data_IF_961079247984
#
_entry.id   IF_961079247984
#
_cell.length_a   1.000
_cell.length_b   1.000
_cell.length_c   1.000
_cell.angle_alpha   90.00
_cell.angle_beta   90.00
_cell.angle_gamma   90.00
#
_symmetry.space_group_name_H-M   'P 1'
#
loop_
_entity.id
_entity.type
_entity.pdbx_description
1 polymer ?
#
# COMPACT_ATOMS: atom_id res chain seq x y z
N UNK A 1 22.49 18.35 17.19
CA UNK A 1 22.91 18.10 16.25
C UNK A 1 22.73 19.33 15.03
N UNK A 2 23.01 19.55 13.88
CA UNK A 2 22.58 20.06 12.78
C UNK A 2 22.44 18.98 12.16
N UNK A 3 21.13 18.57 11.55
CA UNK A 3 20.52 18.57 10.19
C UNK A 3 21.32 18.02 9.41
N UNK A 4 21.57 17.16 8.98
CA UNK A 4 22.32 16.74 8.22
C UNK A 4 21.50 16.35 6.82
N UNK A 5 21.51 17.03 5.37
CA UNK A 5 20.83 17.32 4.27
C UNK A 5 21.63 15.84 3.44
N UNK A 6 20.73 14.72 2.95
CA UNK A 6 21.52 13.99 1.98
C UNK A 6 21.15 14.22 0.60
N UNK A 7 22.44 15.15 -0.08
CA UNK A 7 22.10 15.16 -1.51
C UNK A 7 22.11 15.27 -2.77
N UNK A 8 21.61 13.39 -2.79
CA UNK A 8 21.48 13.09 -4.29
C UNK A 8 20.61 12.69 -4.17
N UNK A 9 20.25 12.84 -5.79
CA UNK A 9 19.56 12.63 -6.45
C UNK A 9 18.80 11.22 -6.43
N UNK A 10 18.05 10.72 -6.48
CA UNK A 10 17.38 8.93 -6.24
C UNK A 10 16.80 8.77 -7.78
N UNK A 11 17.20 7.61 -8.42
CA UNK A 11 17.06 6.68 -9.30
C UNK A 11 16.17 5.94 -9.05
N UNK A 12 15.34 5.69 -9.84
CA UNK A 12 13.40 4.78 -9.57
C UNK A 12 14.16 3.54 -10.32
N UNK A 13 13.86 2.76 -9.51
CA UNK A 13 12.74 2.75 -8.32
C UNK A 13 13.11 3.07 -7.08
N UNK A 14 12.86 3.80 -6.25
CA UNK A 14 12.38 4.23 -5.00
C UNK A 14 11.99 2.75 -4.15
N UNK A 15 12.49 2.36 -3.35
CA UNK A 15 11.74 1.54 -2.27
C UNK A 15 11.22 1.85 -0.69
N UNK A 16 9.99 1.64 -0.66
CA UNK A 16 9.39 2.25 0.62
C UNK A 16 9.25 0.70 1.62
N UNK A 17 9.37 0.50 2.68
CA UNK A 17 8.28 -0.32 3.73
C UNK A 17 8.06 0.12 4.70
N UNK A 18 6.78 0.19 4.91
CA UNK A 18 5.65 0.31 6.01
C UNK A 18 5.77 -0.61 6.65
N UNK A 19 6.05 -0.48 8.13
CA UNK A 19 5.82 -1.88 8.90
C UNK A 19 4.87 -1.50 10.21
N UNK A 20 3.77 -1.80 10.07
CA UNK A 20 3.09 -1.85 11.32
C UNK A 20 3.19 -2.77 12.41
N UNK A 21 2.47 -2.57 13.47
CA UNK A 21 3.34 -3.53 14.49
C UNK A 21 1.55 -3.47 15.24
N UNK A 22 0.94 -4.73 15.38
CA UNK A 22 -0.35 -4.81 15.30
C UNK A 22 -0.37 -6.44 16.49
N UNK A 23 -0.45 -6.22 17.73
CA UNK A 23 -0.91 -7.44 18.45
C UNK A 23 -2.04 -8.09 18.46
N UNK A 24 -1.62 -9.46 18.10
CA UNK A 24 -3.06 -10.21 17.52
C UNK A 24 -3.37 -10.95 18.73
N UNK A 25 -4.62 -10.86 19.85
CA UNK A 25 -4.68 -11.98 20.72
C UNK A 25 -6.40 -12.64 19.99
N UNK A 26 -5.54 -13.69 20.20
CA UNK A 26 -5.92 -15.12 19.70
C UNK A 26 -7.15 -15.87 21.08
N UNK A 27 -8.10 -16.15 20.59
CA UNK A 27 -8.69 -17.55 21.30
C UNK A 27 -9.50 -17.85 20.20
N UNK A 28 -10.13 -19.46 20.73
CA UNK A 28 -10.34 -20.36 19.61
C UNK A 28 -11.79 -20.17 18.54
N UNK A 29 -12.66 -18.89 19.53
CA UNK A 29 -13.58 -18.75 17.91
C UNK A 29 -13.77 -17.12 17.88
N UNK A 30 -12.63 -16.47 18.70
CA UNK A 30 -12.39 -14.83 18.47
C UNK A 30 -10.95 -14.48 18.21
N UNK A 31 -10.72 -12.53 17.98
CA UNK A 31 -9.86 -12.45 17.86
C UNK A 31 -9.87 -10.57 18.36
N UNK A 32 -8.72 -9.83 18.90
CA UNK A 32 -8.84 -8.93 19.28
C UNK A 32 -7.60 -8.23 18.81
N UNK A 33 -7.59 -7.13 18.06
CA UNK A 33 -6.27 -6.48 17.57
C UNK A 33 -5.79 -5.77 18.22
N UNK A 34 -4.51 -5.34 17.92
CA UNK A 34 -4.60 -3.95 18.92
C UNK A 34 -3.30 -3.68 17.98
N UNK A 35 -3.30 -2.14 17.66
CA UNK A 35 -1.82 -1.37 17.13
C UNK A 35 -1.52 -0.88 18.02
N UNK A 36 -0.17 -0.99 18.40
CA UNK A 36 1.08 -1.19 19.07
C UNK A 36 1.68 0.74 18.53
N UNK A 37 1.50 1.09 16.97
CA UNK A 37 2.47 2.26 17.06
C UNK A 37 1.38 3.41 16.42
N UNK A 38 1.07 4.16 16.28
CA UNK A 38 0.25 5.54 16.10
C UNK A 38 0.32 5.40 14.48
N UNK A 39 1.42 5.10 13.58
CA UNK A 39 2.00 5.10 12.33
C UNK A 39 2.99 3.71 12.19
N UNK A 40 3.10 3.23 11.16
CA UNK A 40 4.18 2.54 10.15
C UNK A 40 5.56 3.16 10.37
N UNK A 41 6.19 2.07 10.74
CA UNK A 41 7.72 2.39 10.92
C UNK A 41 8.35 1.92 9.07
N UNK A 42 8.58 3.53 8.61
CA UNK A 42 9.04 3.90 6.79
C UNK A 42 10.23 3.84 6.77
N UNK A 43 10.77 2.67 6.12
CA UNK A 43 12.26 2.53 5.93
C UNK A 43 12.48 2.88 4.31
N UNK A 44 12.90 3.53 3.68
CA UNK A 44 13.18 4.34 2.02
C UNK A 44 14.55 3.59 1.98
N UNK A 45 14.18 3.02 0.91
CA UNK A 45 15.71 2.48 0.44
C UNK A 45 15.85 3.48 -1.08
N UNK A 46 17.05 4.13 -1.07
CA UNK A 46 17.39 4.59 -2.49
C UNK A 46 18.49 4.44 -3.14
N UNK A 47 18.35 4.35 -4.18
CA UNK A 47 19.92 3.72 -5.29
C UNK A 47 20.09 5.48 -5.87
N UNK A 48 21.26 5.55 -5.94
CA UNK A 48 22.05 6.71 -6.67
C UNK A 48 23.48 6.48 -7.90
N UNK A 49 22.60 7.05 -8.77
CA UNK A 49 24.14 7.13 -9.86
C UNK A 49 24.65 8.05 -9.86
N UNK A 50 26.22 7.94 -9.15
CA UNK A 50 27.16 8.81 -8.90
C UNK A 50 28.22 8.92 -9.80
N UNK A 51 29.01 10.06 -10.53
CA UNK A 51 30.28 10.15 -10.70
C UNK A 51 31.45 9.82 -9.30
N UNK A 52 32.91 10.03 -9.76
CA UNK A 52 34.14 9.80 -8.73
C UNK A 52 33.57 10.81 -7.90
N UNK A 53 33.59 12.23 -8.30
CA UNK A 53 33.43 12.90 -6.94
C UNK A 53 32.30 12.94 -5.89
N UNK A 54 31.15 12.42 -6.38
CA UNK A 54 29.33 12.52 -5.42
C UNK A 54 30.13 11.09 -4.57
N UNK A 55 30.74 9.95 -5.87
CA UNK A 55 30.84 8.56 -4.36
C UNK A 55 31.63 9.14 -3.42
N UNK A 56 32.67 9.93 -4.07
CA UNK A 56 33.77 10.56 -2.30
C UNK A 56 32.63 11.25 -1.60
N UNK A 57 31.63 12.08 -2.09
CA UNK A 57 31.16 13.06 -0.71
C UNK A 57 30.36 11.97 -0.38
N UNK A 58 29.49 11.11 -0.92
CA UNK A 58 28.82 10.11 -0.65
C UNK A 58 29.86 9.00 0.92
N UNK A 59 30.93 8.59 0.85
CA UNK A 59 31.41 7.74 1.64
C UNK A 59 32.07 8.87 2.93
N UNK A 60 31.86 10.41 2.44
CA UNK A 60 32.15 11.03 3.89
C UNK A 60 31.19 11.20 3.90
N UNK A 61 30.23 11.71 3.76
CA UNK A 61 28.67 12.17 4.23
C UNK A 61 28.46 11.02 5.26
N UNK A 62 28.61 9.79 4.61
CA UNK A 62 28.13 8.07 5.51
C UNK A 62 28.86 8.37 6.85
N UNK A 63 30.10 8.66 6.46
CA UNK A 63 30.92 8.09 7.87
C UNK A 63 30.91 8.85 8.63
N UNK A 64 30.85 10.56 8.43
CA UNK A 64 30.77 11.47 8.96
C UNK A 64 28.93 11.31 9.99
N UNK A 65 28.31 10.85 9.61
CA UNK A 65 26.54 10.96 10.15
C UNK A 65 26.28 9.64 10.61
N UNK A 66 26.84 8.38 10.65
CA UNK A 66 26.42 7.31 10.67
C UNK A 66 25.30 7.43 11.91
N UNK A 67 25.33 8.02 12.79
CA UNK A 67 24.76 8.01 13.87
C UNK A 67 23.73 9.23 14.12
N UNK A 68 23.65 10.43 12.95
CA UNK A 68 22.94 11.65 12.69
C UNK A 68 21.62 11.39 12.76
N UNK A 69 20.99 12.40 12.97
CA UNK A 69 19.76 13.13 12.02
C UNK A 69 20.04 13.14 10.92
N UNK A 70 18.98 12.82 9.29
CA UNK A 70 19.23 13.50 8.33
C UNK A 70 17.82 14.22 7.56
N UNK A 71 18.46 15.09 7.07
CA UNK A 71 17.07 15.95 6.62
C UNK A 71 16.85 14.72 5.04
N UNK A 72 16.03 14.05 4.45
CA UNK A 72 16.27 13.10 3.93
C UNK A 72 15.21 13.65 2.58
N UNK A 73 15.40 14.26 1.87
CA UNK A 73 14.12 14.08 0.64
C UNK A 73 13.94 13.01 0.31
N UNK A 74 12.09 13.19 0.52
CA UNK A 74 11.66 11.57 -0.50
C UNK A 74 10.86 11.84 -1.82
N UNK A 75 11.82 11.31 -2.50
CA UNK A 75 11.97 11.38 -3.55
C UNK A 75 11.10 10.49 -4.60
N UNK A 76 10.33 9.48 -3.60
CA UNK A 76 9.36 8.52 -4.51
C UNK A 76 7.88 9.14 -4.25
N UNK A 77 7.94 10.75 -3.11
CA UNK A 77 6.81 11.44 -3.48
C UNK A 77 6.77 12.78 -3.83
N UNK A 78 7.83 13.09 -4.85
CA UNK A 78 8.07 14.14 -5.38
C UNK A 78 7.52 14.16 -6.47
N UNK A 79 7.11 15.67 -6.97
CA UNK A 79 6.20 16.44 -8.38
C UNK A 79 7.34 17.11 -8.66
N UNK A 80 6.97 17.15 -10.09
CA UNK A 80 7.33 18.74 -11.08
C UNK A 80 6.69 19.61 -10.63
N UNK A 81 8.09 20.91 -10.68
CA UNK A 81 7.44 22.00 -10.72
C UNK A 81 6.56 22.42 -12.07
N UNK A 82 5.22 23.49 -11.73
CA UNK A 82 4.62 23.89 -12.45
C UNK A 82 5.18 24.64 -13.92
N UNK A 83 6.16 25.31 -12.48
CA UNK A 83 7.07 26.53 -13.73
C UNK A 83 8.43 26.51 -13.27
N UNK A 84 9.06 27.12 -13.73
CA UNK A 84 10.39 27.40 -13.60
C UNK A 84 10.37 27.91 -12.58
N UNK A 85 11.59 27.75 -11.69
CA UNK A 85 11.78 28.48 -10.22
C UNK A 85 12.96 29.45 -10.58
N UNK A 86 13.33 30.69 -9.91
CA UNK A 86 13.97 31.72 -10.02
C UNK A 86 14.70 32.24 -8.51
N UNK A 87 15.99 32.12 -8.69
CA UNK A 87 16.47 32.58 -7.86
C UNK A 87 15.91 33.74 -6.57
N UNK A 88 15.40 34.55 -7.52
CA UNK A 88 14.98 35.34 -6.43
C UNK A 88 13.13 35.09 -5.81
N UNK A 89 12.83 33.92 -6.42
CA UNK A 89 11.61 33.34 -6.25
C UNK A 89 10.71 33.20 -4.60
N UNK A 90 9.66 34.03 -4.65
CA UNK A 90 9.89 33.48 -3.13
C UNK A 90 8.20 32.10 -3.07
N UNK A 91 8.41 31.68 -4.47
CA UNK A 91 6.57 30.64 -4.58
C UNK A 91 7.39 29.91 -5.56
N UNK A 92 6.70 28.54 -4.80
CA UNK A 92 7.28 27.78 -6.14
C UNK A 92 5.94 26.86 -6.21
N UNK A 93 5.80 26.73 -7.60
CA UNK A 93 4.18 26.24 -7.97
C UNK A 93 4.83 24.78 -8.49
N UNK A 94 3.64 23.98 -7.58
CA UNK A 94 3.74 22.59 -7.17
C UNK A 94 2.33 21.82 -6.77
N UNK A 95 1.43 20.70 -7.39
CA UNK A 95 0.62 20.48 -6.68
C UNK A 95 0.69 19.77 -5.27
N UNK A 96 0.27 20.29 -4.57
CA UNK A 96 -0.26 20.18 -3.00
C UNK A 96 -1.35 19.23 -2.35
N UNK A 97 -1.93 18.97 -3.38
CA UNK A 97 -3.53 19.19 -2.87
C UNK A 97 -3.90 17.34 -2.39
N UNK A 98 -2.77 16.68 -2.20
CA UNK A 98 -2.27 14.72 -1.36
C UNK A 98 -1.88 15.15 -0.23
N UNK A 99 -1.17 16.75 0.45
CA UNK A 99 -1.10 16.74 1.10
C UNK A 99 0.10 15.90 1.72
N UNK A 100 1.13 15.78 0.57
CA UNK A 100 2.71 15.73 1.08
C UNK A 100 3.36 16.14 1.96
N UNK A 101 3.29 17.84 1.51
CA UNK A 101 3.55 18.96 2.11
C UNK A 101 2.64 19.02 3.44
N UNK A 102 2.03 18.83 3.78
CA UNK A 102 1.27 19.34 5.10
C UNK A 102 2.46 18.92 6.21
N UNK A 103 2.21 20.29 6.99
CA UNK A 103 2.61 20.46 8.48
C UNK A 103 4.73 20.26 7.69
N UNK A 104 5.00 20.28 6.39
CA UNK A 104 6.76 20.30 6.31
C UNK A 104 7.09 22.09 6.50
N UNK A 105 7.90 22.44 7.25
CA UNK A 105 8.33 23.30 7.77
C UNK A 105 9.58 23.08 6.56
N UNK A 106 10.17 22.59 5.91
CA UNK A 106 10.78 22.66 4.58
C UNK A 106 10.77 21.54 3.36
N UNK A 107 10.96 22.13 2.40
CA UNK A 107 11.17 21.18 0.83
C UNK A 107 12.72 21.37 0.44
N UNK A 108 12.60 19.91 -0.47
CA UNK A 108 13.68 20.29 -1.50
C UNK A 108 13.47 20.33 -2.90
N UNK A 109 14.43 21.31 -3.28
CA UNK A 109 14.02 21.39 -5.19
C UNK A 109 15.44 20.94 -5.60
N UNK A 110 15.35 20.41 -6.77
CA UNK A 110 16.56 20.26 -7.56
C UNK A 110 16.11 20.10 -8.74
N UNK A 111 17.11 20.09 -9.71
CA UNK A 111 16.77 19.79 -10.89
C UNK A 111 17.24 17.99 -11.09
N UNK A 112 16.24 17.59 -12.28
CA UNK A 112 16.04 16.15 -12.85
C UNK A 112 17.69 15.54 -12.68
N UNK A 113 18.14 14.57 -11.99
CA UNK A 113 19.25 13.98 -11.36
C UNK A 113 20.33 14.81 -11.21
N UNK A 114 19.71 16.21 -10.51
CA UNK A 114 20.74 17.21 -10.08
C UNK A 114 20.99 17.33 -8.70
N UNK A 115 22.21 17.99 -7.74
CA UNK A 115 22.19 18.28 -6.30
C UNK A 115 20.47 18.68 -5.63
N UNK A 116 20.54 18.35 -4.63
CA UNK A 116 19.68 18.75 -3.99
C UNK A 116 19.53 20.09 -3.11
N UNK A 117 18.75 20.88 -2.73
CA UNK A 117 18.51 22.43 -2.65
C UNK A 117 17.69 22.40 -1.54
N UNK A 118 17.44 22.31 0.04
CA UNK A 118 16.84 22.78 0.76
C UNK A 118 16.20 24.16 0.71
N UNK A 119 14.70 24.44 0.72
CA UNK A 119 14.09 25.35 0.89
C UNK A 119 13.39 25.20 2.54
N UNK A 120 13.00 26.38 2.84
CA UNK A 120 12.39 26.69 4.11
C UNK A 120 10.82 27.16 3.21
N UNK A 121 9.94 26.44 4.20
CA UNK A 121 8.32 26.84 3.86
C UNK A 121 7.76 27.69 4.89
N UNK A 122 7.39 28.41 4.29
CA UNK A 122 6.31 29.76 5.10
C UNK A 122 4.91 29.21 5.15
N UNK A 123 4.25 28.58 4.16
CA UNK A 123 3.07 28.35 4.02
C UNK A 123 2.90 27.61 2.75
N UNK A 124 1.93 26.37 2.85
CA UNK A 124 1.31 24.96 1.94
C UNK A 124 -0.04 25.29 1.23
N UNK A 125 0.15 25.96 0.38
CA UNK A 125 -1.33 26.25 -0.58
C UNK A 125 -1.42 24.88 -1.85
N UNK A 126 -3.14 24.65 -2.27
CA UNK A 126 -3.48 24.02 -2.94
C UNK A 126 -2.72 23.56 -4.47
N UNK A 127 -1.95 24.97 -4.59
CA UNK A 127 -0.99 24.86 -6.15
C UNK A 127 0.18 25.17 -6.07
N UNK A 128 0.54 25.77 -4.43
CA UNK A 128 2.49 26.37 -4.42
C UNK A 128 2.96 26.15 -3.22
N UNK A 129 4.08 26.28 -2.70
CA UNK A 129 4.70 26.45 -1.26
C UNK A 129 5.07 27.66 -1.79
N UNK A 130 4.71 28.68 -0.56
CA UNK A 130 5.43 29.66 -0.19
C UNK A 130 6.62 29.73 0.57
N UNK A 131 7.93 30.29 0.03
CA UNK A 131 9.23 29.72 0.69
C UNK A 131 9.02 31.18 1.91
N UNK A 132 9.89 30.62 3.10
CA UNK A 132 10.25 31.90 3.85
C UNK A 132 11.39 32.71 3.37
N UNK A 133 12.19 32.00 2.73
CA UNK A 133 13.45 32.84 1.85
C UNK A 133 13.59 32.48 0.39
N UNK A 134 13.81 33.42 -0.41
CA UNK A 134 14.26 33.53 -1.84
C UNK A 134 15.16 31.78 -1.86
N UNK A 135 13.96 31.23 -3.12
CA UNK A 135 14.52 29.55 -3.59
C UNK A 135 16.44 29.74 -3.68
N UNK A 136 16.57 30.87 -3.93
CA UNK A 136 18.40 30.49 -3.89
C UNK A 136 19.09 29.98 -5.25
N UNK A 137 18.25 29.65 -6.02
CA UNK A 137 18.66 28.57 -7.25
C UNK A 137 17.69 28.61 -8.17
N UNK A 138 17.98 29.08 -9.83
CA UNK A 138 16.98 28.68 -11.33
C UNK A 138 17.20 27.92 -11.45
N UNK A 139 16.49 26.87 -11.82
CA UNK A 139 15.86 25.77 -12.33
C UNK A 139 14.34 25.64 -12.84
N UNK A 140 14.67 25.43 -14.22
CA UNK A 140 14.00 25.50 -15.24
C UNK A 140 13.05 24.37 -15.38
N UNK A 141 13.11 22.86 -15.22
CA UNK A 141 12.51 21.87 -14.88
C UNK A 141 12.33 21.01 -13.40
N UNK A 142 12.20 22.28 -12.37
CA UNK A 142 12.50 21.68 -10.99
C UNK A 142 11.75 20.56 -10.60
N UNK A 143 12.40 19.15 -9.57
CA UNK A 143 11.60 18.09 -8.89
C UNK A 143 11.46 18.83 -7.46
N UNK A 144 10.46 19.07 -6.61
CA UNK A 144 10.18 19.41 -5.44
C UNK A 144 9.77 18.04 -4.42
N UNK A 145 10.18 17.58 -3.82
CA UNK A 145 10.17 16.50 -2.96
C UNK A 145 9.90 17.21 -1.10
N UNK A 146 8.74 16.36 -0.90
CA UNK A 146 9.19 16.68 0.80
C UNK A 146 10.28 16.30 1.25
N UNK A 147 10.35 16.41 2.55
CA UNK A 147 11.41 15.96 3.23
C UNK A 147 11.15 15.42 4.54
N UNK A 148 11.94 14.60 4.99
CA UNK A 148 11.80 13.27 6.13
C UNK A 148 13.10 13.75 6.72
N UNK A 149 12.47 13.33 8.24
CA UNK A 149 13.82 13.54 9.23
C UNK A 149 13.99 11.86 9.26
N UNK A 150 15.11 11.53 9.33
CA UNK A 150 15.64 10.27 8.98
C UNK A 150 16.96 9.66 9.92
N UNK A 151 17.31 8.45 10.25
CA UNK A 151 18.39 7.87 10.49
C UNK A 151 19.08 6.81 9.43
N UNK A 152 19.87 6.31 9.16
CA UNK A 152 20.81 5.14 8.31
C UNK A 152 20.49 4.31 9.01
N UNK A 153 19.26 3.61 8.00
CA UNK A 153 19.12 1.79 8.80
C UNK A 153 20.19 1.13 8.57
N UNK A 154 21.02 0.65 7.40
CA UNK A 154 21.81 0.17 7.33
C UNK A 154 23.22 0.79 6.90
N UNK A 155 24.57 0.62 6.48
CA UNK A 155 25.73 1.04 6.19
C UNK A 155 25.29 1.74 4.69
N UNK A 156 25.91 2.91 4.03
CA UNK A 156 25.71 3.52 2.73
C UNK A 156 27.02 2.18 2.07
N UNK A 157 26.25 1.82 1.20
CA UNK A 157 26.71 0.46 0.18
C UNK A 157 27.37 1.32 -1.04
N UNK A 158 28.24 1.14 -1.54
CA UNK A 158 28.94 1.89 -2.73
C UNK A 158 29.89 0.92 -3.47
N UNK A 159 29.36 1.00 -4.63
CA UNK A 159 29.36 0.14 -5.63
C UNK A 159 30.22 0.75 -6.68
N UNK A 160 31.21 0.13 -7.18
CA UNK A 160 32.22 1.53 -7.92
C UNK A 160 32.47 0.52 -9.45
N UNK A 161 31.96 1.00 -9.95
CA UNK A 161 32.08 0.72 -12.22
C UNK A 161 33.71 1.53 -12.66
N UNK A 162 33.62 1.22 -13.68
CA UNK A 162 35.01 1.16 -14.20
C UNK A 162 34.39 2.30 -14.82
N UNK A 163 34.99 3.37 -14.74
CA UNK A 163 35.26 4.75 -15.90
C UNK A 163 34.84 5.95 -15.02
N UNK A 164 34.65 5.71 -13.77
CA UNK A 164 34.30 6.52 -12.72
C UNK A 164 33.01 6.83 -11.90
N UNK A 165 32.56 6.22 -12.75
CA UNK A 165 30.85 6.32 -12.36
C UNK A 165 30.31 4.90 -10.72
N UNK A 166 29.54 4.81 -10.40
CA UNK A 166 28.99 3.65 -9.30
C UNK A 166 27.88 4.03 -9.01
N UNK A 167 27.29 3.20 -7.74
CA UNK A 167 26.03 3.07 -6.82
C UNK A 167 25.83 3.00 -5.72
N UNK A 168 25.56 4.65 -5.28
CA UNK A 168 25.04 4.39 -4.12
C UNK A 168 23.89 3.99 -3.07
N UNK A 169 23.90 3.05 -2.40
CA UNK A 169 22.50 2.71 -1.80
C UNK A 169 23.09 3.00 -0.10
N UNK A 170 21.63 3.81 0.06
CA UNK A 170 21.25 4.26 1.27
C UNK A 170 19.69 3.56 1.62
N UNK A 171 19.86 3.48 3.04
CA UNK A 171 18.48 2.92 3.52
C UNK A 171 18.43 3.92 4.65
N UNK A 172 17.33 4.04 4.77
CA UNK A 172 17.10 5.39 5.93
C UNK A 172 15.40 4.77 6.86
N UNK A 173 15.85 4.99 8.18
CA UNK A 173 14.30 5.00 8.77
C UNK A 173 14.06 6.46 8.90
N UNK A 174 12.41 6.61 8.44
CA UNK A 174 11.92 7.99 9.12
C UNK A 174 11.54 7.69 10.58
N UNK A 175 12.19 8.91 11.65
CA UNK A 175 11.67 9.12 12.12
C UNK A 175 10.01 9.44 12.66
N UNK A 176 9.90 10.41 12.00
CA UNK A 176 8.36 10.08 11.95
C UNK A 176 7.58 9.35 10.61
N UNK A 177 6.78 9.11 10.66
CA UNK A 177 6.00 8.35 9.65
C UNK A 177 4.70 9.26 9.00
N UNK A 178 4.27 9.62 8.28
CA UNK A 178 3.35 10.12 7.86
C UNK A 178 1.73 9.26 8.52
N UNK A 179 1.11 9.87 9.76
CA UNK A 179 -0.09 8.96 9.90
C UNK A 179 -1.41 9.30 9.53
N UNK A 180 -1.27 10.48 8.44
CA UNK A 180 -2.70 10.75 7.82
C UNK A 180 -2.87 9.84 7.09
N UNK A 181 -4.47 9.41 7.56
CA UNK A 181 -5.40 8.38 6.92
C UNK A 181 -6.23 9.27 6.16
N UNK A 182 -6.43 9.40 4.96
CA UNK A 182 -7.25 9.72 3.56
C UNK A 182 -8.67 9.33 3.75
N UNK A 183 -9.62 9.87 3.22
CA UNK A 183 -10.74 9.16 2.60
C UNK A 183 -10.63 8.08 1.81
N UNK A 184 -11.08 6.58 2.45
CA UNK A 184 -11.36 5.40 0.85
C UNK A 184 -11.93 5.26 -0.14
N UNK A 185 -10.92 5.25 -1.39
CA UNK A 185 -11.23 5.66 -2.48
C UNK A 185 -12.06 4.37 -2.79
N UNK A 186 -12.27 3.17 -2.20
CA UNK A 186 -12.96 2.07 -2.21
C UNK A 186 -14.54 2.07 -1.80
N UNK A 187 -15.28 1.39 -2.60
CA UNK A 187 -16.78 0.82 -2.32
C UNK A 187 -16.91 0.28 -0.69
N UNK A 188 -17.57 0.63 0.00
CA UNK A 188 -17.68 -0.48 1.40
C UNK A 188 -18.82 -1.63 1.44
N UNK A 189 -18.36 -2.65 2.05
CA UNK A 189 -19.73 -3.70 1.94
C UNK A 189 -19.43 -3.96 3.80
N UNK A 190 -20.41 -3.80 4.59
CA UNK A 190 -20.79 -4.04 6.06
C UNK A 190 -19.75 -3.20 6.82
N UNK A 191 -19.44 -1.91 6.34
CA UNK A 191 -18.51 -1.15 6.87
C UNK A 191 -17.03 -1.26 6.40
N UNK A 192 -17.00 -1.55 5.84
CA UNK A 192 -15.29 -2.11 5.55
C UNK A 192 -15.17 -2.37 3.83
N UNK A 193 -13.74 -1.39 3.25
CA UNK A 193 -13.55 -1.01 2.19
C UNK A 193 -13.57 -2.62 1.61
N UNK A 194 -13.95 -2.74 0.49
CA UNK A 194 -13.70 -4.00 -0.90
C UNK A 194 -12.85 -3.32 -2.12
N UNK A 195 -11.47 -4.07 -1.88
CA UNK A 195 -10.30 -4.14 -2.36
C UNK A 195 -10.79 -4.60 -4.27
N UNK A 196 -11.40 -3.25 -4.68
CA UNK A 196 -12.16 -3.67 -6.32
C UNK A 196 -11.13 -3.48 -7.62
N UNK A 197 -9.71 -3.40 -7.42
CA UNK A 197 -8.81 -3.40 -8.14
C UNK A 197 -7.89 -4.85 -8.14
N UNK A 198 -8.16 -5.27 -9.69
CA UNK A 198 -7.55 -6.81 -9.80
C UNK A 198 -6.17 -6.90 -9.47
N UNK A 199 -5.61 -7.67 -9.33
CA UNK A 199 -4.32 -8.12 -8.72
C UNK A 199 -3.70 -8.25 -10.50
N UNK A 200 -2.35 -7.13 -10.68
CA UNK A 200 -1.40 -7.52 -11.34
C UNK A 200 -0.59 -9.05 -11.57
N UNK A 201 -0.74 -9.88 -12.28
CA UNK A 201 -0.42 -11.23 -12.57
C UNK A 201 1.00 -11.29 -13.43
N UNK A 202 2.15 -11.05 -12.60
CA UNK A 202 3.39 -10.97 -12.92
C UNK A 202 4.01 -12.30 -13.08
N UNK A 203 3.61 -13.13 -11.99
CA UNK A 203 3.73 -14.87 -11.72
C UNK A 203 2.56 -15.08 -11.06
N UNK A 204 2.77 -16.55 -11.19
CA UNK A 204 1.72 -16.98 -10.37
C UNK A 204 1.44 -16.77 -8.97
N UNK A 205 0.13 -16.52 -8.11
CA UNK A 205 -0.15 -16.10 -7.19
C UNK A 205 0.24 -17.24 -6.10
N UNK A 206 1.10 -17.05 -5.39
CA UNK A 206 1.15 -18.56 -4.68
C UNK A 206 0.04 -18.30 -3.10
N UNK A 207 -0.50 -19.01 -2.88
CA UNK A 207 -1.74 -19.33 -2.01
C UNK A 207 -1.51 -20.41 -1.24
N UNK A 208 -1.61 -19.79 0.51
CA UNK A 208 -1.72 -21.08 1.42
C UNK A 208 -2.90 -20.73 1.95
N UNK A 209 -3.32 -22.49 1.74
CA UNK A 209 -4.36 -22.50 3.07
C UNK A 209 -4.20 -23.34 4.35
N UNK A 210 -4.05 -23.14 5.51
CA UNK A 210 -3.40 -23.55 6.84
C UNK A 210 -4.42 -23.31 7.84
N UNK A 211 -4.74 -24.24 8.64
CA UNK A 211 -5.27 -24.56 9.66
C UNK A 211 -4.22 -24.83 11.28
N UNK A 212 -3.97 -23.79 12.09
CA UNK A 212 -3.19 -23.94 13.32
C UNK A 212 -3.36 -25.02 13.93
N UNK A 213 -3.09 -26.58 14.08
CA UNK A 213 -3.05 -27.69 15.19
C UNK A 213 -2.01 -27.70 16.37
N UNK A 214 -2.33 -28.05 17.44
CA UNK A 214 -1.58 -29.09 18.18
C UNK A 214 -2.12 -30.19 18.17
N UNK A 215 -0.16 -30.75 17.99
CA UNK A 215 -0.02 -31.99 17.97
C UNK A 215 -0.22 -32.91 19.19
N UNK A 216 -1.07 -33.87 19.79
CA UNK A 216 -0.67 -34.29 20.57
C UNK A 216 -0.52 -36.05 20.59
N UNK A 217 1.01 -35.98 20.81
CA UNK A 217 1.77 -37.96 20.72
C UNK A 217 2.35 -37.95 22.24
N UNK A 218 1.23 -38.70 22.35
CA UNK A 218 1.52 -39.60 24.07
C UNK A 218 3.09 -40.68 23.30
N UNK A 219 3.24 -41.41 22.15
CA UNK A 219 4.13 -42.11 21.92
C UNK A 219 3.63 -43.85 21.92
N UNK A 220 2.81 -43.67 22.41
CA UNK A 220 1.94 -45.52 22.43
C UNK A 220 0.70 -45.35 21.83
N UNK A 221 -0.17 -44.42 21.30
CA UNK A 221 -0.73 -44.51 20.44
C UNK A 221 -1.35 -43.42 19.50
N UNK A 222 -2.38 -42.90 18.56
CA UNK A 222 -2.27 -42.42 17.69
C UNK A 222 -1.78 -40.59 17.77
N UNK A 223 -1.28 -39.94 17.07
CA UNK A 223 -1.42 -38.90 17.17
C UNK A 223 -2.78 -38.32 17.29
N UNK A 224 -3.39 -37.43 18.20
CA UNK A 224 -4.48 -36.75 18.04
C UNK A 224 -4.15 -35.18 17.67
N UNK A 225 -5.13 -34.35 16.65
CA UNK A 225 -4.83 -33.12 15.98
C UNK A 225 -5.88 -32.20 17.00
N UNK A 226 -5.67 -31.08 17.47
CA UNK A 226 -6.61 -30.58 18.36
C UNK A 226 -6.27 -28.81 17.82
N UNK A 227 -7.04 -28.14 17.11
CA UNK A 227 -7.18 -27.03 16.45
C UNK A 227 -7.05 -26.04 17.14
N UNK A 228 -5.55 -25.27 17.12
CA UNK A 228 -5.84 -23.60 17.89
C UNK A 228 -7.09 -22.99 17.51
N UNK A 229 -7.22 -23.23 16.55
CA UNK A 229 -7.93 -22.10 15.92
C UNK A 229 -9.54 -22.87 14.98
N UNK A 230 -10.70 -22.59 15.48
CA UNK A 230 -11.81 -22.48 14.49
C UNK A 230 -11.84 -22.64 13.03
N UNK A 231 -10.99 -21.64 12.44
CA UNK A 231 -11.19 -20.88 11.44
C UNK A 231 -9.62 -21.68 10.59
N UNK A 232 -9.58 -21.70 9.50
CA UNK A 232 -8.63 -21.96 8.54
C UNK A 232 -8.13 -20.34 8.06
N UNK A 233 -6.62 -20.51 8.01
CA UNK A 233 -6.10 -19.63 7.63
C UNK A 233 -5.69 -19.20 6.08
N UNK A 234 -5.71 -18.02 5.67
CA UNK A 234 -5.64 -18.08 3.92
C UNK A 234 -4.96 -17.20 4.03
N UNK A 235 -3.46 -16.82 3.52
CA UNK A 235 -2.41 -16.08 3.06
C UNK A 235 -1.97 -16.37 1.93
N UNK A 236 -2.06 -14.97 0.81
CA UNK A 236 -1.93 -14.68 -0.29
C UNK A 236 -1.01 -13.03 -0.37
N UNK A 237 -0.56 -13.07 -0.92
CA UNK A 237 0.55 -11.98 -2.00
C UNK A 237 -0.28 -11.59 -3.25
N UNK A 238 -0.82 -9.89 -2.83
CA UNK A 238 -1.27 -9.68 -4.12
C UNK A 238 -0.06 -8.46 -4.76
N UNK A 239 -0.22 -8.53 -6.02
CA UNK A 239 0.58 -7.05 -6.56
C UNK A 239 -0.32 -6.42 -7.03
N UNK A 240 -0.05 -4.77 -7.00
CA UNK A 240 -0.96 -3.79 -7.55
C UNK A 240 0.10 -2.72 -8.28
N UNK A 241 -0.79 -2.31 -9.37
CA UNK A 241 0.15 -1.07 -10.11
C UNK A 241 -0.64 -0.14 -10.07
N UNK A 242 0.01 0.93 -9.52
CA UNK A 242 -0.91 2.49 -9.63
C UNK A 242 0.46 3.31 -10.03
N UNK A 243 -0.23 4.40 -11.14
CA UNK A 243 0.60 5.44 -11.93
C UNK A 243 -0.24 6.87 -11.59
N UNK A 244 0.59 7.72 -11.01
CA UNK A 244 0.35 9.29 -11.32
C UNK A 244 -0.37 9.58 -9.75
N UNK A 245 -1.30 10.56 -9.64
CA UNK A 245 -2.12 10.39 -8.43
C UNK A 245 -2.24 9.25 -7.62
N UNK A 246 -3.11 8.41 -8.39
CA UNK A 246 -3.40 6.81 -7.87
C UNK A 246 -2.35 6.25 -6.86
N UNK A 247 -0.46 6.33 -7.05
CA UNK A 247 0.01 5.85 -6.22
C UNK A 247 -0.16 6.39 -4.91
N UNK A 248 -0.47 7.70 -4.90
CA UNK A 248 -0.60 8.29 -3.50
C UNK A 248 -2.10 8.03 -2.83
N UNK A 249 -3.23 8.12 -3.36
CA UNK A 249 -4.08 7.36 -2.81
C UNK A 249 -4.22 6.47 -2.03
N UNK A 250 -3.39 5.01 -3.09
CA UNK A 250 -3.41 3.93 -2.71
C UNK A 250 -2.30 3.88 -1.23
N UNK A 251 -1.56 4.45 -1.45
CA UNK A 251 -0.39 4.45 0.10
C UNK A 251 -1.14 5.17 1.23
N UNK A 252 -2.00 6.20 1.30
CA UNK A 252 -2.89 6.95 2.41
C UNK A 252 -3.65 5.74 2.36
N UNK A 253 -4.32 4.85 1.75
CA UNK A 253 -5.34 3.74 1.82
C UNK A 253 -5.06 3.01 3.00
N UNK A 254 -3.12 2.46 2.04
CA UNK A 254 -2.47 1.43 3.41
C UNK A 254 -2.55 1.83 4.73
N UNK A 255 -2.02 3.04 4.39
CA UNK A 255 -1.65 3.52 6.23
C UNK A 255 -3.44 3.80 6.96
N UNK A 256 -4.59 4.16 6.38
CA UNK A 256 -5.57 3.83 6.92
C UNK A 256 -6.12 2.78 7.72
N UNK A 257 -5.28 1.35 7.05
CA UNK A 257 -5.46 0.11 7.27
C UNK A 257 -5.19 -0.53 8.73
N UNK A 258 -4.14 0.45 9.12
CA UNK A 258 -3.43 0.31 10.19
C UNK A 258 -2.34 -1.02 10.53
N UNK A 259 -2.20 -2.01 9.32
CA UNK A 259 -1.45 -3.07 9.03
C UNK A 259 -2.54 -4.15 9.02
N UNK A 260 -2.82 -4.73 10.71
CA UNK A 260 -3.87 -5.91 10.74
C UNK A 260 -4.73 -5.40 11.75
N UNK A 261 -4.83 -3.93 11.71
CA UNK A 261 -5.79 -4.18 12.99
C UNK A 261 -7.65 -3.69 12.43
N UNK A 262 -7.18 -3.24 10.73
CA UNK A 262 -8.23 -3.30 10.40
C UNK A 262 -8.86 -3.85 9.09
N UNK A 263 -9.75 -4.50 8.91
CA UNK A 263 -10.23 -5.24 7.80
C UNK A 263 -10.72 -5.12 6.95
N UNK A 264 -10.55 -5.49 5.47
CA UNK A 264 -10.67 -5.23 4.23
C UNK A 264 -11.80 -6.58 3.64
N UNK A 265 -12.38 -6.36 2.55
CA UNK A 265 -12.94 -7.59 1.83
C UNK A 265 -11.95 -7.54 0.40
N UNK A 266 -11.65 -8.68 -0.09
CA UNK A 266 -10.74 -8.96 -0.61
C UNK A 266 -11.48 -9.96 -1.77
N UNK A 267 -11.57 -9.47 -3.26
CA UNK A 267 -12.06 -10.68 -3.87
C UNK A 267 -10.99 -11.71 -4.30
N UNK A 268 -11.81 -12.72 -4.67
CA UNK A 268 -11.02 -13.98 -4.33
C UNK A 268 -10.22 -13.97 -6.52
N UNK A 269 -11.32 -13.01 -7.00
CA UNK A 269 -10.37 -13.32 -8.56
C UNK A 269 -10.41 -14.28 -9.67
N UNK A 270 -10.68 -14.95 -8.49
CA UNK A 270 -10.75 -16.75 -9.69
C UNK A 270 -11.98 -16.96 -10.33
N UNK A 271 -12.66 -16.68 -9.96
CA UNK A 271 -14.27 -16.64 -10.93
C UNK A 271 -14.65 -18.11 -10.53
N UNK A 272 -14.55 -18.31 -9.27
CA UNK A 272 -15.20 -19.76 -9.00
C UNK A 272 -16.50 -19.90 -8.88
N UNK A 273 -17.65 -18.75 -9.01
CA UNK A 273 -18.64 -18.67 -8.86
C UNK A 273 -19.62 -18.39 -10.77
N UNK A 274 -19.73 -19.56 -11.21
CA UNK A 274 -20.19 -19.31 -12.92
C UNK A 274 -21.38 -19.39 -12.62
N UNK A 275 -22.38 -18.32 -13.06
CA UNK A 275 -24.08 -17.94 -13.08
C UNK A 275 -24.30 -19.19 -14.04
N UNK A 276 -25.38 -19.80 -13.84
CA UNK A 276 -25.79 -20.83 -14.58
C UNK A 276 -27.22 -19.79 -15.62
N UNK A 277 -27.73 -19.06 -14.84
CA UNK A 277 -29.05 -18.48 -14.93
C UNK A 277 -28.81 -16.90 -15.00
N UNK A 278 -29.27 -16.35 -15.90
CA UNK A 278 -29.39 -14.61 -15.35
C UNK A 278 -30.67 -14.32 -14.50
N UNK A 279 -29.82 -13.46 -13.64
CA UNK A 279 -30.97 -12.58 -12.57
C UNK A 279 -31.42 -11.56 -12.80
N UNK A 280 -32.72 -10.96 -12.84
CA UNK A 280 -33.41 -9.99 -12.36
C UNK A 280 -33.34 -8.87 -11.23
N UNK A 281 -33.15 -7.84 -11.41
CA UNK A 281 -32.71 -6.72 -10.33
C UNK A 281 -33.45 -7.13 -8.75
N UNK A 282 -34.69 -7.81 -8.92
CA UNK A 282 -35.35 -8.36 -7.80
C UNK A 282 -35.17 -9.70 -6.91
N UNK A 283 -34.69 -10.34 -7.89
CA UNK A 283 -34.35 -11.72 -7.77
C UNK A 283 -33.32 -11.99 -6.44
N UNK A 284 -34.09 -12.99 -5.58
CA UNK A 284 -33.82 -12.95 -4.29
C UNK A 284 -32.70 -14.44 -4.09
N UNK A 285 -32.48 -15.08 -5.63
CA UNK A 285 -31.43 -16.24 -5.40
C UNK A 285 -30.50 -16.16 -6.98
N UNK A 286 -29.52 -16.48 -6.77
CA UNK A 286 -28.91 -16.76 -8.40
C UNK A 286 -28.00 -18.49 -8.19
N UNK A 287 -27.95 -18.98 -9.69
CA UNK A 287 -27.89 -20.13 -9.55
C UNK A 287 -26.52 -20.55 -10.58
N UNK A 288 -25.37 -20.83 -9.77
CA UNK A 288 -24.25 -20.82 -9.92
C UNK A 288 -23.86 -22.68 -10.43
N UNK A 289 -22.39 -22.93 -11.37
CA UNK A 289 -22.20 -24.20 -11.33
C UNK A 289 -21.90 -24.99 -10.25
N UNK A 290 -22.06 -26.45 -10.27
CA UNK A 290 -22.06 -27.01 -8.76
C UNK A 290 -20.38 -26.91 -8.85
N UNK A 291 -19.83 -26.77 -7.80
CA UNK A 291 -18.52 -26.99 -7.19
C UNK A 291 -17.89 -27.82 -5.94
N UNK A 292 -19.32 -27.33 -5.32
CA UNK A 292 -19.21 -28.30 -3.50
C UNK A 292 -20.47 -28.16 -2.95
N UNK A 293 -20.30 -29.01 -1.95
CA UNK A 293 -21.65 -29.68 -1.03
C UNK A 293 -21.90 -27.84 -0.85
N UNK A 294 -23.91 -27.28 -0.66
CA UNK A 294 -24.85 -26.42 -0.45
C UNK A 294 -24.02 -25.51 0.46
N UNK A 295 -23.65 -26.11 1.80
CA UNK A 295 -23.47 -25.79 3.13
C UNK A 295 -22.33 -24.56 3.22
N UNK A 296 -21.25 -25.41 2.72
CA UNK A 296 -19.90 -24.35 2.65
C UNK A 296 -20.09 -23.16 2.04
N UNK A 297 -21.10 -22.96 0.93
CA UNK A 297 -21.32 -20.98 1.13
C UNK A 297 -22.44 -20.38 1.78
N UNK A 298 -23.26 -20.66 3.25
CA UNK A 298 -23.91 -20.00 3.63
C UNK A 298 -22.82 -19.11 4.48
N UNK A 299 -23.28 -18.21 4.91
CA UNK A 299 -22.74 -17.33 5.35
C UNK A 299 -21.50 -16.47 4.50
N UNK A 300 -21.10 -17.13 3.48
CA UNK A 300 -20.18 -16.46 2.69
C UNK A 300 -20.58 -14.92 1.87
N UNK A 301 -20.06 -14.24 1.69
CA UNK A 301 -20.18 -12.63 0.98
C UNK A 301 -19.68 -13.08 -0.16
N UNK A 302 -20.24 -12.39 -1.50
CA UNK A 302 -19.69 -12.48 -3.00
C UNK A 302 -20.11 -10.86 -3.40
N UNK A 303 -19.12 -10.87 -4.58
CA UNK A 303 -19.29 -9.51 -5.44
C UNK A 303 -19.48 -10.01 -6.92
N UNK A 304 -20.83 -9.38 -7.40
CA UNK A 304 -20.96 -9.33 -8.43
C UNK A 304 -20.52 -8.20 -9.54
N UNK A 305 -19.17 -8.35 -10.47
CA UNK A 305 -18.92 -7.69 -11.29
C UNK A 305 -19.99 -6.71 -12.27
N UNK A 306 -20.52 -5.80 -11.86
CA UNK A 306 -21.00 -5.28 -12.53
C UNK A 306 -20.75 -4.22 -13.71
N UNK A 307 -21.33 -4.14 -14.50
CA UNK A 307 -20.74 -2.91 -15.23
C UNK A 307 -20.90 -1.42 -15.15
N UNK A 308 -21.84 -1.40 -14.69
CA UNK A 308 -22.48 -0.50 -13.93
C UNK A 308 -22.05 0.23 -12.53
N UNK A 309 -21.04 -0.68 -11.74
CA UNK A 309 -20.29 -0.91 -10.68
C UNK A 309 -20.36 -2.25 -9.59
N UNK A 310 -19.70 -2.54 -8.70
CA UNK A 310 -20.23 -4.15 -7.72
C UNK A 310 -21.33 -3.69 -7.23
N UNK A 311 -21.61 -5.27 -6.65
CA UNK A 311 -22.66 -5.66 -6.53
C UNK A 311 -22.10 -6.44 -5.44
N UNK A 312 -22.49 -6.04 -3.87
CA UNK A 312 -21.75 -6.75 -2.93
C UNK A 312 -22.85 -7.72 -2.10
N UNK A 313 -22.85 -8.96 -1.82
CA UNK A 313 -24.20 -9.87 -0.71
C UNK A 313 -23.83 -11.09 -0.29
N UNK A 314 -24.55 -11.27 0.99
CA UNK A 314 -24.29 -12.27 1.72
C UNK A 314 -25.01 -13.62 0.98
N UNK A 315 -24.50 -14.64 1.49
CA UNK A 315 -25.45 -16.18 0.79
C UNK A 315 -25.64 -16.23 2.27
N UNK A 316 -27.23 -16.21 2.29
CA UNK A 316 -28.39 -16.84 3.35
C UNK A 316 -28.83 -18.15 3.14
N UNK A 317 -28.57 -18.73 2.40
CA UNK A 317 -29.05 -20.03 2.23
C UNK A 317 -28.47 -20.62 0.82
N UNK A 318 -28.10 -21.91 1.24
CA UNK A 318 -27.90 -22.40 -0.10
C UNK A 318 -28.02 -24.17 -0.63
N UNK A 319 -29.21 -24.83 -1.79
CA UNK A 319 -29.73 -25.74 -2.21
C UNK A 319 -28.85 -26.25 -3.51
N UNK A 320 -29.19 -27.67 -3.80
CA UNK A 320 -28.84 -28.11 -4.90
C UNK A 320 -30.56 -27.43 -5.68
N UNK A 321 -30.12 -27.06 -6.93
CA UNK A 321 -31.04 -27.18 -8.03
C UNK A 321 -30.78 -27.82 -9.49
N UNK A 322 -31.47 -28.14 -10.36
CA UNK A 322 -31.84 -28.69 -11.64
C UNK A 322 -30.68 -27.87 -12.48
N UNK A 323 -29.97 -26.90 -12.35
CA UNK A 323 -29.17 -26.10 -13.02
C UNK A 323 -27.88 -26.18 -12.19
N UNK A 324 -27.34 -26.41 -10.92
CA UNK A 324 -26.15 -26.18 -10.27
C UNK A 324 -26.50 -26.46 -8.59
N UNK A 325 -26.01 -24.83 -8.16
CA UNK A 325 -26.22 -24.67 -6.77
C UNK A 325 -27.06 -23.55 -6.46
N UNK A 326 -28.21 -23.34 -6.04
CA UNK A 326 -28.79 -21.96 -5.79
C UNK A 326 -28.83 -21.76 -4.16
N UNK A 327 -27.66 -19.84 -5.05
CA UNK A 327 -27.83 -19.42 -3.63
C UNK A 327 -28.56 -17.96 -3.23
N UNK A 328 -29.13 -18.11 -2.38
CA UNK A 328 -30.12 -16.88 -1.85
C UNK A 328 -29.53 -16.20 -1.35
N UNK A 329 -29.70 -15.07 -1.73
CA UNK A 329 -28.90 -13.33 -1.42
C UNK A 329 -30.24 -12.26 -1.16
N UNK A 330 -30.03 -11.01 -0.79
CA UNK A 330 -30.73 -9.98 -1.05
C UNK A 330 -30.73 -9.58 -2.13
N UNK A 331 -31.88 -9.08 -2.74
CA UNK A 331 -32.00 -8.58 -4.48
C UNK A 331 -31.01 -7.36 -5.11
N UNK A 332 -30.54 -8.24 -5.92
CA UNK A 332 -28.98 -7.24 -6.19
C UNK A 332 -29.61 -5.99 -6.89
N UNK A 333 -30.36 -5.40 -7.27
CA UNK A 333 -31.19 -3.80 -7.76
C UNK A 333 -30.58 -3.90 -9.07
N UNK A 334 -30.02 -4.82 -9.47
CA UNK A 334 -29.61 -4.61 -10.65
C UNK A 334 -29.75 -5.71 -11.53
N UNK A 335 -29.89 -5.66 -13.04
CA UNK A 335 -30.21 -7.31 -13.35
C UNK A 335 -28.73 -7.46 -14.16
N UNK A 336 -28.87 -9.22 -13.43
CA UNK A 336 -27.78 -10.09 -13.66
C UNK A 336 -27.41 -10.81 -15.14
N UNK A 337 -26.83 -10.31 -15.96
CA UNK A 337 -26.43 -10.89 -17.32
C UNK A 337 -25.25 -12.44 -17.08
N UNK A 338 -25.78 -13.87 -17.54
CA UNK A 338 -25.38 -15.15 -17.55
C UNK A 338 -23.66 -14.96 -17.62
N UNK A 339 -23.01 -14.09 -18.55
CA UNK A 339 -22.00 -13.57 -18.05
C UNK A 339 -21.28 -12.94 -17.58
N UNK A 340 -22.00 -12.19 -15.96
CA UNK A 340 -21.42 -11.43 -15.37
C UNK A 340 -20.67 -12.43 -14.74
N UNK A 341 -18.94 -11.58 -14.37
CA UNK A 341 -17.97 -12.41 -13.31
C UNK A 341 -18.76 -12.14 -11.84
N UNK A 342 -18.82 -13.42 -11.01
CA UNK A 342 -19.03 -13.27 -9.46
C UNK A 342 -17.91 -14.16 -9.28
N UNK A 343 -17.72 -13.25 -8.02
CA UNK A 343 -16.19 -13.48 -6.95
C UNK A 343 -16.23 -13.91 -5.71
N UNK A 344 -15.76 -14.36 -4.92
CA UNK A 344 -15.66 -14.73 -3.34
C UNK A 344 -15.61 -13.27 -2.74
N UNK A 345 -15.98 -12.93 -1.97
CA UNK A 345 -15.39 -12.07 -0.84
C UNK A 345 -14.88 -13.07 0.39
N UNK A 346 -13.30 -12.25 0.54
CA UNK A 346 -12.62 -12.99 1.78
C UNK A 346 -12.72 -11.68 2.49
N UNK A 347 -12.62 -12.12 3.45
CA UNK A 347 -11.90 -10.91 4.70
C UNK A 347 -11.04 -10.89 5.20
N UNK A 348 -9.95 -10.31 5.05
CA UNK A 348 -8.52 -9.96 4.88
C UNK A 348 -8.94 -8.71 6.20
N UNK A 349 -7.80 -9.78 7.14
CA UNK A 349 -7.50 -9.08 8.73
C UNK A 349 -5.83 -8.97 9.08
#
# INVERSE_FOLDING_TARGET
MPDRLWPFAAQTPVTEVLEWSTDVLVTEAGEQRIALRTGPRSTVTLLHLLDAMGLAEAAELGRAGQLDDWILPLWHLARPATAAIDAADLTVFVDTSDGAFDGAAQAIIAADGGRAHLVEIAAVLSDRLELAVAAGVSLAHAVVAPVGSAFLARPVEIDRRRQGLGTVTASFTLRLSDGSAAASPYPQHLGLDVLTDPAVLRQPLAETLGQTVEAIDNGFGSVVLEPVLTQVQRRSTISLIDRGAARLTRRRWLLSLRGRQRALWLPTWGRELVLQAAATSGATSIVVAPLADPSIWIGRHLMIDHPTGPVFREITAAAWDALGIRLSIAAPGKSIALGTPVHLLLKVR
#
